data_IF_114452591194
#
_entry.id   IF_114452591194
#
_cell.length_a   1.000
_cell.length_b   1.000
_cell.length_c   1.000
_cell.angle_alpha   90.00
_cell.angle_beta   90.00
_cell.angle_gamma   90.00
#
_symmetry.space_group_name_H-M   'P 1'
#
loop_
_entity.id
_entity.type
_entity.pdbx_description
1 polymer ?
#
# COMPACT_ATOMS: atom_id res chain seq x y z
N UNK A 1 -7.46 -5.82 -3.57
CA UNK A 1 -8.28 -6.93 -2.46
C UNK A 1 -9.98 -7.31 -3.16
N UNK A 2 -10.56 -8.66 -2.99
CA UNK A 2 -11.64 -9.35 -2.99
C UNK A 2 -13.02 -8.39 -2.50
N UNK A 3 -12.52 -7.76 -1.23
CA UNK A 3 -13.72 -7.11 -0.83
C UNK A 3 -12.70 -5.59 -0.85
N UNK A 4 -13.98 -4.36 -0.52
CA UNK A 4 -13.16 -3.48 -0.10
C UNK A 4 -13.42 -2.57 1.37
N UNK A 5 -13.27 -3.73 2.25
CA UNK A 5 -13.39 -3.08 3.95
C UNK A 5 -12.37 -2.32 4.15
N UNK A 6 -12.69 -1.45 5.51
CA UNK A 6 -11.60 -0.59 5.74
C UNK A 6 -10.52 -0.65 6.50
N UNK A 7 -9.41 -0.45 5.45
CA UNK A 7 -7.78 -1.04 6.38
C UNK A 7 -7.79 -2.66 5.91
N UNK A 8 -8.47 -3.26 5.05
CA UNK A 8 -8.86 -4.57 4.62
C UNK A 8 -7.03 -4.98 4.87
N UNK A 9 -6.33 -4.38 3.44
CA UNK A 9 -4.80 -4.84 3.18
C UNK A 9 -3.94 -4.73 4.45
N UNK A 10 -4.33 -3.83 5.17
CA UNK A 10 -2.95 -3.72 6.34
C UNK A 10 -3.66 -4.03 7.48
N UNK A 11 -4.70 -4.81 7.77
CA UNK A 11 -5.57 -5.52 9.06
C UNK A 11 -4.67 -7.00 8.71
N UNK A 12 -5.05 -7.33 7.11
CA UNK A 12 -4.99 -8.86 7.07
C UNK A 12 -3.19 -9.14 7.43
N UNK A 13 -2.45 -8.15 6.74
CA UNK A 13 -1.45 -8.23 6.89
C UNK A 13 -0.35 -8.03 8.27
N UNK A 14 -1.29 -7.52 9.44
CA UNK A 14 -0.91 -7.54 10.71
C UNK A 14 -1.25 -8.81 11.28
N UNK A 15 -2.31 -9.90 10.57
CA UNK A 15 -3.06 -10.80 11.58
C UNK A 15 -1.98 -12.05 11.23
N UNK A 16 -1.40 -12.05 10.08
CA UNK A 16 -0.56 -12.73 9.71
C UNK A 16 1.25 -12.46 10.05
N UNK A 17 1.56 -11.67 11.18
CA UNK A 17 2.58 -11.23 11.90
C UNK A 17 3.38 -10.06 10.76
N UNK A 18 3.27 -10.01 9.64
CA UNK A 18 3.58 -9.42 8.40
C UNK A 18 3.22 -7.91 7.89
N UNK A 19 3.07 -6.84 8.91
CA UNK A 19 2.44 -5.75 8.79
C UNK A 19 3.22 -4.83 8.47
N UNK A 20 2.42 -3.99 7.10
CA UNK A 20 3.27 -2.87 5.96
C UNK A 20 4.37 -1.93 7.38
N UNK A 21 5.08 -1.94 6.52
CA UNK A 21 5.72 -0.72 6.72
C UNK A 21 5.38 0.86 7.15
N UNK A 22 5.82 1.33 7.88
CA UNK A 22 5.64 2.92 8.38
C UNK A 22 3.54 3.08 8.74
N UNK A 23 2.71 1.79 8.82
CA UNK A 23 1.49 1.95 8.77
C UNK A 23 1.22 2.17 10.88
N UNK A 24 1.14 3.16 11.21
CA UNK A 24 0.88 4.22 12.23
C UNK A 24 0.09 2.77 13.25
N UNK A 25 -1.01 2.57 12.66
CA UNK A 25 -2.32 2.01 13.78
C UNK A 25 -2.00 0.22 13.60
N UNK A 26 -1.61 -0.32 12.57
CA UNK A 26 -1.71 -1.86 12.45
C UNK A 26 0.13 -2.28 11.97
N UNK A 27 1.29 -1.29 12.02
CA UNK A 27 2.43 -1.55 12.30
C UNK A 27 2.92 -2.33 13.56
N UNK A 28 4.74 -2.29 13.59
CA UNK A 28 5.27 -2.68 14.35
C UNK A 28 6.42 -1.33 14.96
N UNK A 29 6.51 -0.47 15.67
CA UNK A 29 6.60 0.84 16.26
C UNK A 29 8.11 0.75 15.83
N UNK A 30 8.83 -0.53 16.89
CA UNK A 30 10.74 -0.56 16.31
C UNK A 30 10.73 -0.71 15.05
N UNK A 31 10.31 -1.02 14.19
CA UNK A 31 10.34 -1.35 13.14
C UNK A 31 10.16 -0.01 11.80
N UNK A 32 9.02 0.25 12.11
CA UNK A 32 8.96 1.35 11.52
C UNK A 32 10.36 2.34 11.80
N UNK A 33 10.44 2.87 13.09
CA UNK A 33 11.18 3.68 13.71
C UNK A 33 12.78 3.02 12.69
N UNK A 34 12.95 2.04 12.57
CA UNK A 34 14.25 1.72 12.36
C UNK A 34 14.44 1.76 10.50
N UNK A 35 13.39 1.44 9.90
CA UNK A 35 13.05 1.68 8.49
C UNK A 35 13.07 3.21 8.12
N UNK A 36 12.46 3.72 8.83
CA UNK A 36 12.37 5.41 9.03
C UNK A 36 13.54 5.97 8.56
N UNK A 37 14.45 5.79 9.92
CA UNK A 37 15.68 6.26 10.08
C UNK A 37 16.94 5.65 8.95
N UNK A 38 16.65 4.48 8.08
CA UNK A 38 17.35 4.10 7.14
C UNK A 38 17.11 4.72 5.77
N UNK A 39 15.52 5.20 5.38
CA UNK A 39 15.36 5.40 4.43
C UNK A 39 14.90 7.00 4.65
N UNK A 40 15.25 7.55 5.56
CA UNK A 40 15.18 9.50 6.00
C UNK A 40 13.74 9.86 5.64
N UNK A 41 12.42 8.66 5.61
CA UNK A 41 11.15 8.86 5.39
C UNK A 41 9.95 7.87 6.05
N UNK A 42 8.96 9.06 7.19
CA UNK A 42 8.41 7.81 7.67
C UNK A 42 6.50 8.46 7.15
N UNK A 43 6.45 6.96 6.03
CA UNK A 43 5.13 6.99 5.50
C UNK A 43 4.70 5.81 5.68
N UNK A 44 3.18 5.34 5.29
CA UNK A 44 2.73 4.03 4.90
C UNK A 44 3.29 3.59 3.42
N UNK A 45 3.78 2.55 3.41
CA UNK A 45 4.60 1.81 2.46
C UNK A 45 2.95 0.97 1.61
N UNK A 46 1.99 1.48 1.34
CA UNK A 46 0.83 1.16 0.69
C UNK A 46 0.39 1.86 -0.68
N UNK A 47 0.25 1.34 -2.00
CA UNK A 47 0.39 1.76 -3.11
C UNK A 47 -0.73 1.16 -4.05
N UNK A 48 -2.03 1.78 -4.48
CA UNK A 48 -2.23 1.08 -5.45
C UNK A 48 -1.95 1.22 -7.03
N UNK A 49 -1.46 0.55 -7.12
CA UNK A 49 -0.15 0.10 -8.57
C UNK A 49 -1.86 0.01 -9.64
N UNK A 50 -2.58 -0.64 -9.63
CA UNK A 50 -3.31 -1.07 -10.62
C UNK A 50 -4.84 -0.97 -10.39
N UNK A 51 -5.66 -0.23 -11.31
CA UNK A 51 -7.07 -0.24 -11.01
C UNK A 51 -8.00 -0.67 -12.21
N UNK A 52 -8.81 -1.91 -12.87
CA UNK A 52 -9.86 -2.31 -13.68
C UNK A 52 -11.08 -2.14 -13.39
N UNK A 53 -12.05 -1.73 -14.59
CA UNK A 53 -13.14 -1.65 -13.63
C UNK A 53 -13.73 -1.63 -15.48
N UNK A 54 -15.13 -1.60 -15.79
CA UNK A 54 -16.19 -1.13 -17.08
C UNK A 54 -16.19 0.13 -16.72
N UNK A 55 -15.80 0.54 -17.65
CA UNK A 55 -16.44 2.24 -18.30
C UNK A 55 -17.90 2.70 -18.09
N UNK A 56 -18.40 3.04 -16.90
CA UNK A 56 -19.75 3.66 -16.76
C UNK A 56 -20.71 3.95 -17.64
N UNK A 57 -19.89 4.76 -18.92
CA UNK A 57 -20.74 5.16 -20.16
C UNK A 57 -20.70 4.37 -20.63
N UNK A 58 -19.29 3.92 -21.36
CA UNK A 58 -19.04 2.90 -22.57
C UNK A 58 -19.43 1.92 -22.55
N UNK A 59 -19.47 0.60 -21.74
CA UNK A 59 -19.06 -0.74 -21.41
C UNK A 59 -17.69 -0.99 -21.81
N UNK A 60 -16.49 -0.35 -21.93
CA UNK A 60 -16.02 -1.03 -22.44
C UNK A 60 -14.93 -0.91 -21.34
N UNK A 61 -13.80 -1.75 -21.50
CA UNK A 61 -13.18 -2.24 -19.98
C UNK A 61 -11.65 -0.84 -19.76
N UNK A 62 -11.59 -0.73 -19.33
CA UNK A 62 -10.75 0.37 -18.52
C UNK A 62 -9.83 0.00 -17.89
N UNK A 63 -8.43 0.21 -18.00
CA UNK A 63 -7.24 -0.01 -17.08
C UNK A 63 -6.56 1.37 -16.62
N UNK A 64 -6.47 1.82 -15.43
CA UNK A 64 -5.49 2.59 -14.90
C UNK A 64 -4.69 1.84 -14.15
N UNK A 65 -3.29 2.67 -14.59
CA UNK A 65 -2.26 2.44 -13.88
C UNK A 65 -1.67 3.83 -13.02
N UNK A 66 -0.92 3.30 -12.00
CA UNK A 66 -0.57 4.60 -11.14
C UNK A 66 0.86 4.36 -10.97
N UNK A 67 1.97 4.50 -11.66
CA UNK A 67 3.11 5.14 -11.15
C UNK A 67 3.23 4.87 -9.70
N UNK A 68 4.27 4.20 -9.08
CA UNK A 68 4.83 4.44 -7.63
C UNK A 68 5.55 5.53 -7.85
N UNK A 69 5.55 6.53 -6.80
CA UNK A 69 6.45 7.81 -6.54
C UNK A 69 7.63 7.05 -6.77
N UNK A 70 8.80 8.09 -7.16
CA UNK A 70 10.10 7.53 -7.09
C UNK A 70 10.71 7.09 -5.80
N UNK A 71 10.35 7.78 -4.79
CA UNK A 71 10.30 7.48 -3.52
C UNK A 71 10.45 5.22 -2.84
N UNK A 72 9.36 4.83 -3.74
CA UNK A 72 9.45 3.45 -3.69
C UNK A 72 10.27 2.81 -4.55
N UNK A 73 10.90 3.11 -5.25
CA UNK A 73 11.97 2.44 -6.55
C UNK A 73 13.34 2.33 -5.87
N UNK A 74 13.56 3.64 -5.09
CA UNK A 74 15.47 3.42 -4.02
C UNK A 74 15.23 1.99 -2.95
N UNK A 75 13.83 1.14 -2.67
CA UNK A 75 14.40 0.27 -1.47
C UNK A 75 14.46 -1.15 -1.86
N UNK A 76 15.19 -1.52 -2.80
CA UNK A 76 15.22 -2.89 -3.09
C UNK A 76 17.12 -3.06 -3.04
#
# INVERSE_FOLDING_TARGET
>A
PLQGRRHQIRRHLKHIAHPILGDATHGKGPLNRAVAAHLGVQRLWLHARRLALVHPLSGAPLCLEARPNPGFLMTV
#
